data_IF_192647843528
#
_entry.id   IF_192647843528
#
_cell.length_a   1.000
_cell.length_b   1.000
_cell.length_c   1.000
_cell.angle_alpha   90.00
_cell.angle_beta   90.00
_cell.angle_gamma   90.00
#
_symmetry.space_group_name_H-M   'P 1'
#
loop_
_entity.id
_entity.type
_entity.pdbx_description
1 polymer ?
#
# COMPACT_ATOMS: atom_id res chain seq x y z
N UNK A 1 -5.06 -18.21 42.24
CA UNK A 1 -4.43 -19.39 42.60
C UNK A 1 -3.61 -19.99 41.28
N UNK A 2 -4.17 -19.66 39.72
CA UNK A 2 -3.13 -20.40 38.72
C UNK A 2 -2.09 -19.27 38.44
N UNK A 3 -2.12 -17.86 38.80
CA UNK A 3 -0.75 -16.89 38.72
C UNK A 3 0.38 -17.23 40.27
N UNK A 4 -0.09 -18.05 41.34
CA UNK A 4 0.83 -18.33 42.18
C UNK A 4 1.55 -19.23 41.51
N UNK A 5 0.87 -20.17 40.24
CA UNK A 5 2.15 -21.32 40.19
C UNK A 5 2.80 -21.18 39.21
N UNK A 6 3.05 -19.74 38.62
CA UNK A 6 3.76 -19.45 37.16
C UNK A 6 3.42 -19.98 36.01
N UNK A 7 1.95 -20.95 36.17
CA UNK A 7 0.98 -21.49 34.86
C UNK A 7 0.64 -20.73 33.67
N UNK A 8 0.44 -19.61 34.03
CA UNK A 8 0.57 -18.46 33.03
C UNK A 8 1.71 -17.06 33.28
N UNK A 9 2.55 -17.51 32.28
CA UNK A 9 3.24 -16.21 32.22
C UNK A 9 2.80 -14.85 31.47
N UNK A 10 2.66 -13.88 32.67
CA UNK A 10 2.09 -12.91 31.91
C UNK A 10 2.69 -12.23 30.69
N UNK A 11 1.83 -11.62 29.18
CA UNK A 11 2.56 -11.25 28.69
C UNK A 11 3.62 -10.31 28.60
N UNK A 12 4.98 -10.49 28.45
CA UNK A 12 6.28 -9.34 28.52
C UNK A 12 5.73 -8.40 27.39
N UNK A 13 4.91 -7.39 27.66
CA UNK A 13 4.47 -6.31 27.29
C UNK A 13 6.09 -5.48 26.64
N UNK A 14 7.06 -5.96 25.81
CA UNK A 14 8.10 -5.37 25.23
C UNK A 14 7.36 -4.30 24.73
N UNK A 15 7.05 -2.85 25.82
CA UNK A 15 7.25 -2.00 24.73
C UNK A 15 8.41 -1.55 24.18
N UNK A 16 8.29 -2.47 22.91
CA UNK A 16 9.34 -1.78 21.86
C UNK A 16 8.82 -0.03 21.51
N UNK A 17 10.09 0.82 21.90
CA UNK A 17 9.96 2.02 21.82
C UNK A 17 9.77 2.28 20.33
N UNK A 18 8.81 2.75 19.41
CA UNK A 18 9.08 2.97 18.10
C UNK A 18 10.50 3.95 18.23
N UNK A 19 11.54 2.82 17.13
CA UNK A 19 12.80 3.91 17.35
C UNK A 19 12.21 4.68 16.36
N UNK A 20 12.99 6.14 16.44
CA UNK A 20 12.25 7.62 15.91
C UNK A 20 13.08 7.67 14.64
N UNK A 21 13.04 6.82 14.16
CA UNK A 21 13.56 6.87 12.19
C UNK A 21 12.92 6.72 11.36
N UNK A 22 11.16 7.11 11.48
CA UNK A 22 10.36 6.64 10.26
C UNK A 22 9.18 7.59 10.84
N UNK A 23 9.76 9.30 11.63
CA UNK A 23 8.67 9.63 11.94
C UNK A 23 8.06 11.05 11.44
N UNK A 24 8.51 10.57 9.98
CA UNK A 24 8.04 11.84 8.88
C UNK A 24 6.62 11.29 8.73
N UNK A 25 5.72 11.67 9.20
CA UNK A 25 4.69 11.93 8.51
C UNK A 25 4.38 12.51 7.52
N UNK A 26 3.65 12.54 6.56
CA UNK A 26 3.53 12.88 5.02
C UNK A 26 2.61 14.08 5.93
N UNK A 27 2.92 15.36 5.38
CA UNK A 27 2.02 16.25 5.28
C UNK A 27 1.16 16.77 4.24
N UNK A 28 1.10 16.26 2.81
CA UNK A 28 0.21 16.81 1.97
C UNK A 28 0.35 15.73 1.34
N UNK A 29 -0.57 15.19 -0.12
CA UNK A 29 -0.97 14.35 -1.33
C UNK A 29 -0.05 14.63 -1.85
N UNK A 30 0.37 13.27 -2.83
CA UNK A 30 1.49 12.47 -3.42
C UNK A 30 2.96 13.36 -2.76
N UNK A 31 2.76 13.56 -1.36
CA UNK A 31 4.29 13.69 -0.76
C UNK A 31 5.27 12.35 -1.00
N UNK A 32 4.46 11.66 -0.09
CA UNK A 32 4.79 9.64 -0.60
C UNK A 32 4.24 8.70 -0.90
N UNK A 33 4.35 8.07 -1.87
CA UNK A 33 3.17 7.03 -2.30
C UNK A 33 4.16 5.66 -1.62
N UNK A 34 3.21 4.70 -1.34
CA UNK A 34 3.94 3.80 -0.70
C UNK A 34 3.34 1.93 -2.09
N UNK A 35 4.25 1.73 -2.48
CA UNK A 35 3.81 0.45 -3.28
C UNK A 35 4.44 -1.07 -2.93
N UNK A 36 3.40 -1.95 -2.72
CA UNK A 36 3.63 -3.46 -2.47
C UNK A 36 2.96 -4.18 -2.93
N UNK A 37 3.40 -5.95 -3.08
CA UNK A 37 2.80 -6.67 -4.06
C UNK A 37 2.22 -7.64 -3.03
N UNK A 38 0.75 -8.27 -3.37
CA UNK A 38 0.43 -9.10 -2.88
C UNK A 38 -0.12 -9.87 -3.43
N UNK A 39 -0.67 -11.70 -3.14
CA UNK A 39 -0.60 -12.96 -3.78
C UNK A 39 -2.13 -13.00 -3.80
N UNK A 40 -2.95 -13.44 -5.25
CA UNK A 40 -4.02 -14.45 -5.01
C UNK A 40 -4.02 -15.49 -5.80
N UNK A 41 -4.64 -16.48 -5.34
CA UNK A 41 -4.64 -18.11 -6.29
C UNK A 41 -5.95 -17.99 -6.96
N UNK A 42 -5.99 -18.07 -8.20
CA UNK A 42 -7.40 -18.07 -9.03
C UNK A 42 -7.03 -19.76 -9.39
N UNK A 43 -8.44 -20.72 -9.01
CA UNK A 43 -8.43 -22.31 -9.38
C UNK A 43 -8.38 -22.39 -11.00
N UNK A 44 -7.30 -23.31 -10.99
CA UNK A 44 -6.88 -23.41 -12.51
C UNK A 44 -5.77 -23.03 -13.50
N UNK A 45 -5.29 -21.70 -12.55
CA UNK A 45 -4.70 -20.45 -13.36
C UNK A 45 -3.18 -19.91 -12.90
N UNK A 46 -3.17 -20.38 -11.61
CA UNK A 46 -2.42 -20.26 -10.41
C UNK A 46 -2.39 -19.02 -10.10
N UNK A 47 -0.80 -18.39 -9.70
CA UNK A 47 -0.74 -17.24 -9.01
C UNK A 47 -0.68 -15.94 -9.31
N UNK A 48 -1.51 -15.16 -8.74
CA UNK A 48 -1.66 -14.00 -9.55
C UNK A 48 -1.04 -12.73 -8.57
N UNK A 49 -0.27 -11.31 -8.99
CA UNK A 49 0.38 -10.59 -8.18
C UNK A 49 -0.44 -9.38 -8.10
N UNK A 50 -1.15 -8.75 -7.27
CA UNK A 50 -1.87 -7.56 -6.93
C UNK A 50 -0.49 -6.57 -6.80
N UNK A 51 0.10 -5.66 -7.67
CA UNK A 51 0.80 -4.42 -7.53
C UNK A 51 -0.24 -3.11 -6.68
N UNK A 52 0.43 -2.41 -6.03
CA UNK A 52 -0.75 -1.45 -5.62
C UNK A 52 0.29 -0.56 -5.75
N UNK A 53 -0.45 1.27 -5.98
CA UNK A 53 0.09 2.55 -5.49
C UNK A 53 -0.55 3.42 -4.43
N UNK A 54 -0.30 3.45 -3.69
CA UNK A 54 -1.28 4.26 -2.21
C UNK A 54 -0.62 5.43 -1.97
N UNK A 55 -0.92 6.55 -2.14
CA UNK A 55 -0.60 7.31 -1.71
C UNK A 55 -0.77 7.76 0.06
N UNK A 56 0.25 8.20 0.75
CA UNK A 56 1.08 7.84 2.69
C UNK A 56 -0.12 8.72 3.17
N UNK A 57 -0.37 9.83 2.27
CA UNK A 57 -1.13 10.73 3.20
C UNK A 57 -2.40 10.81 3.69
N UNK A 58 -2.96 10.52 2.16
CA UNK A 58 -4.42 10.06 2.12
C UNK A 58 -5.16 8.55 2.17
N UNK A 59 -3.78 7.75 2.27
CA UNK A 59 -4.40 6.49 1.60
C UNK A 59 -5.10 6.01 0.62
N UNK A 60 -5.79 6.77 -0.16
CA UNK A 60 -6.10 6.49 -1.64
C UNK A 60 -5.40 5.87 -2.48
N UNK A 61 -6.02 4.69 -2.65
CA UNK A 61 -5.15 4.04 -3.94
C UNK A 61 -5.53 4.56 -5.26
N UNK A 62 -4.21 4.80 -5.63
CA UNK A 62 -4.39 5.80 -6.83
C UNK A 62 -4.25 4.85 -8.06
N UNK A 63 -3.83 3.85 -8.13
CA UNK A 63 -3.34 2.58 -9.03
C UNK A 63 -3.14 1.11 -8.34
N UNK A 64 -4.03 0.13 -9.51
CA UNK A 64 -3.44 -1.07 -9.15
C UNK A 64 -3.46 -1.27 -10.47
N UNK A 65 -2.65 -3.21 -10.67
CA UNK A 65 -2.68 -4.08 -11.49
C UNK A 65 -2.59 -5.56 -10.90
N UNK A 66 -3.28 -6.28 -11.61
CA UNK A 66 -3.18 -8.00 -11.38
C UNK A 66 -2.25 -7.96 -12.27
N UNK A 67 -1.17 -8.99 -11.94
CA UNK A 67 0.57 -9.10 -12.95
C UNK A 67 0.47 -10.66 -12.80
N UNK A 68 0.67 -11.49 -14.13
CA UNK A 68 1.11 -12.58 -13.57
C UNK A 68 2.28 -12.70 -13.43
N UNK A 69 3.47 -11.83 -12.83
CA UNK A 69 4.80 -12.21 -12.32
C UNK A 69 4.94 -10.96 -11.26
N UNK A 70 6.09 -10.87 -10.32
CA UNK A 70 6.32 -9.94 -9.35
C UNK A 70 7.86 -9.17 -9.98
N UNK A 71 7.80 -8.76 -11.50
CA UNK A 71 8.81 -8.14 -11.74
C UNK A 71 9.18 -7.02 -12.11
N UNK A 72 10.34 -6.56 -11.77
CA UNK A 72 10.22 -4.88 -12.07
C UNK A 72 9.71 -3.86 -12.87
N UNK A 73 9.76 -4.74 -14.32
CA UNK A 73 8.60 -4.36 -15.49
C UNK A 73 7.33 -3.78 -14.60
N UNK A 74 6.63 -4.80 -14.05
CA UNK A 74 5.51 -4.84 -13.59
C UNK A 74 5.09 -3.98 -12.77
N UNK A 75 6.24 -3.57 -11.46
CA UNK A 75 6.32 -2.62 -10.88
C UNK A 75 6.56 -0.81 -11.75
N UNK A 76 7.58 -0.97 -13.07
CA UNK A 76 7.30 0.40 -13.86
C UNK A 76 5.91 0.19 -14.27
N UNK A 77 5.31 -0.54 -14.58
CA UNK A 77 3.96 -0.35 -15.75
C UNK A 77 3.35 0.23 -14.45
N UNK A 78 3.19 -0.46 -13.44
CA UNK A 78 2.10 -0.03 -12.36
C UNK A 78 2.18 1.95 -11.82
N UNK A 79 3.48 2.01 -11.42
CA UNK A 79 4.12 3.51 -11.61
C UNK A 79 3.86 4.55 -12.47
N UNK A 80 4.03 4.26 -13.74
CA UNK A 80 3.98 4.79 -14.30
C UNK A 80 2.38 5.09 -14.78
N UNK A 81 1.44 3.98 -14.73
CA UNK A 81 -0.05 4.33 -14.92
C UNK A 81 -0.28 5.38 -13.65
N UNK A 82 0.29 5.00 -12.46
CA UNK A 82 -0.24 6.11 -11.36
C UNK A 82 0.23 7.27 -11.74
N UNK A 83 1.12 7.29 -12.04
CA UNK A 83 1.74 9.10 -12.39
C UNK A 83 1.29 9.45 -13.72
N UNK A 84 0.07 9.12 -14.65
CA UNK A 84 -0.29 9.15 -15.66
C UNK A 84 -1.85 9.65 -15.29
N UNK A 85 -2.32 8.84 -14.07
CA UNK A 85 -3.99 8.84 -13.53
C UNK A 85 -3.83 9.86 -12.10
N UNK A 86 -2.53 10.38 -11.46
CA UNK A 86 -2.41 11.41 -10.91
C UNK A 86 -1.88 12.77 -11.54
N UNK A 87 -1.81 12.89 -12.95
CA UNK A 87 -1.53 13.24 -13.22
C UNK A 87 -0.33 14.70 -13.28
N UNK A 88 0.38 13.76 -12.22
CA UNK A 88 1.83 14.46 -11.80
C UNK A 88 2.59 14.92 -12.87
N UNK A 89 3.19 16.27 -12.70
CA UNK A 89 4.32 16.65 -13.17
C UNK A 89 5.46 16.44 -13.06
N UNK A 90 6.73 16.38 -13.59
CA UNK A 90 8.08 16.15 -13.10
C UNK A 90 8.68 16.51 -12.09
N UNK A 91 8.41 18.15 -11.46
CA UNK A 91 8.86 18.42 -10.85
C UNK A 91 8.07 18.37 -9.60
N UNK A 92 6.94 17.70 -9.45
CA UNK A 92 6.47 17.34 -8.37
C UNK A 92 5.85 15.49 -8.10
N UNK A 93 7.11 14.86 -8.60
CA UNK A 93 7.30 13.92 -8.25
C UNK A 93 7.38 13.18 -6.89
N UNK A 94 6.62 11.96 -6.10
CA UNK A 94 6.50 11.61 -5.09
C UNK A 94 7.95 10.95 -4.80
N UNK A 95 8.07 10.85 -3.67
CA UNK A 95 8.93 9.76 -2.93
C UNK A 95 7.95 8.22 -3.15
N UNK A 96 9.03 7.34 -3.38
CA UNK A 96 8.39 6.07 -3.85
C UNK A 96 8.78 5.07 -2.46
N UNK A 97 8.05 4.73 -1.75
CA UNK A 97 8.48 3.92 -0.44
C UNK A 97 7.86 2.57 -0.69
N UNK A 98 9.23 1.44 -1.14
CA UNK A 98 8.72 -0.22 -1.00
C UNK A 98 9.52 -0.66 0.00
N UNK A 99 9.34 -1.86 0.27
CA UNK A 99 10.41 -3.32 0.88
C UNK A 99 11.46 -3.17 -0.09
N UNK A 100 12.39 -4.55 0.44
CA UNK A 100 13.80 -4.85 0.02
C UNK A 100 13.24 -6.03 -0.81
N UNK A 101 11.94 -6.61 -1.10
CA UNK A 101 11.12 -7.30 -2.17
C UNK A 101 12.86 -7.25 -3.51
N UNK A 102 13.16 -8.63 -4.07
CA UNK A 102 13.82 -8.52 -5.44
C UNK A 102 13.26 -7.52 -6.50
N UNK A 103 11.89 -7.49 -6.87
CA UNK A 103 11.61 -6.75 -7.39
C UNK A 103 12.17 -5.10 -7.72
N UNK A 104 11.90 -4.86 -5.92
CA UNK A 104 12.57 -2.89 -5.69
C UNK A 104 13.62 -3.11 -5.41
N UNK A 105 14.67 -4.23 -5.15
CA UNK A 105 16.27 -3.82 -5.16
C UNK A 105 16.82 -3.94 -6.54
N UNK A 106 15.79 -4.33 -7.52
CA UNK A 106 16.64 -4.51 -8.67
C UNK A 106 17.68 -3.06 -9.32
N UNK A 107 18.44 -3.24 -10.30
CA UNK A 107 19.40 -1.79 -10.95
C UNK A 107 18.31 -1.63 -11.73
N UNK A 108 17.58 -2.22 -12.66
CA UNK A 108 16.67 -1.46 -13.86
C UNK A 108 15.26 -0.69 -12.92
N UNK A 109 14.81 -1.42 -12.00
CA UNK A 109 13.66 -0.11 -11.52
C UNK A 109 14.77 0.67 -10.75
N UNK A 110 15.51 0.60 -10.03
CA UNK A 110 16.20 1.96 -9.33
C UNK A 110 16.83 3.05 -10.59
N UNK A 111 17.21 2.44 -11.58
CA UNK A 111 17.74 3.27 -13.01
C UNK A 111 16.27 3.92 -13.91
N UNK A 112 15.15 3.19 -14.01
CA UNK A 112 14.00 3.41 -14.00
C UNK A 112 13.12 5.04 -13.02
N UNK A 113 13.12 4.44 -11.93
CA UNK A 113 12.75 5.12 -11.02
C UNK A 113 13.75 6.97 -11.28
N UNK A 114 15.05 6.85 -11.31
CA UNK A 114 15.67 8.06 -11.10
C UNK A 114 15.63 8.75 -11.99
N UNK A 115 16.12 7.95 -13.32
CA UNK A 115 16.32 8.46 -14.97
C UNK A 115 15.32 8.97 -15.28
N UNK A 116 14.19 8.25 -15.17
CA UNK A 116 12.95 8.29 -16.36
C UNK A 116 12.16 9.22 -15.09
N UNK A 117 11.35 8.54 -14.47
CA UNK A 117 10.74 9.17 -13.52
C UNK A 117 10.96 10.28 -12.95
N UNK A 118 12.42 10.73 -13.00
CA UNK A 118 12.75 11.53 -11.64
C UNK A 118 11.89 11.33 -10.41
N UNK A 119 11.54 10.23 -9.84
CA UNK A 119 11.23 10.01 -8.12
C UNK A 119 12.47 9.48 -7.26
N UNK A 120 12.80 9.92 -6.34
CA UNK A 120 13.25 8.95 -5.05
C UNK A 120 12.62 7.87 -4.27
N UNK A 121 13.58 6.67 -5.12
CA UNK A 121 13.49 5.49 -3.95
C UNK A 121 13.34 5.37 -2.83
N UNK A 122 12.51 5.39 -1.47
CA UNK A 122 12.75 4.78 -0.43
C UNK A 122 12.98 3.31 -0.13
N UNK A 123 13.46 2.59 0.38
CA UNK A 123 13.34 1.57 0.84
C UNK A 123 13.61 1.42 2.29
N UNK A 124 12.17 0.55 2.84
CA UNK A 124 12.01 0.11 4.00
C UNK A 124 13.52 -0.46 4.80
N UNK A 125 13.98 -0.18 6.11
CA UNK A 125 14.83 -1.00 6.42
C UNK A 125 14.52 -2.16 6.97
N UNK A 126 15.28 -3.28 6.88
CA UNK A 126 15.35 -4.64 7.12
C UNK A 126 14.87 -4.83 8.76
N UNK A 127 13.49 -5.42 9.11
CA UNK A 127 13.25 -5.99 10.18
C UNK A 127 12.53 -5.15 10.84
N UNK A 128 12.27 -3.67 10.02
CA UNK A 128 11.29 -2.46 10.44
C UNK A 128 10.25 -2.84 9.86
N UNK A 129 8.59 -3.13 10.22
CA UNK A 129 7.58 -3.38 9.43
C UNK A 129 6.94 -2.34 9.63
N UNK A 130 7.23 -1.44 10.43
CA UNK A 130 6.00 -0.12 10.65
C UNK A 130 6.71 1.18 9.46
N UNK A 131 7.42 1.47 8.67
CA UNK A 131 7.48 2.04 7.48
C UNK A 131 6.34 1.53 6.14
N UNK A 132 5.73 0.26 6.40
CA UNK A 132 4.82 0.36 5.33
C UNK A 132 3.25 0.00 6.02
N UNK A 133 3.18 0.28 7.33
CA UNK A 133 2.39 -0.36 7.99
C UNK A 133 0.92 0.16 7.52
N UNK A 134 1.23 0.80 6.48
CA UNK A 134 -0.43 1.84 5.69
C UNK A 134 -0.78 0.58 4.64
N UNK A 135 -0.17 0.40 3.81
CA UNK A 135 -0.20 -0.90 2.86
C UNK A 135 -0.44 -2.03 3.13
N UNK A 136 0.15 -2.66 4.03
CA UNK A 136 0.36 -3.81 4.52
C UNK A 136 -1.51 -3.58 5.58
N UNK A 137 -1.62 -2.85 5.96
CA UNK A 137 -3.10 -2.71 6.59
C UNK A 137 -4.49 -2.46 5.43
N UNK A 138 -3.81 -2.43 4.08
CA UNK A 138 -4.53 -1.91 3.04
C UNK A 138 -4.83 -3.32 2.50
N UNK A 139 -3.53 -3.71 2.14
CA UNK A 139 -3.42 -5.30 1.97
C UNK A 139 -4.77 -6.72 2.94
N UNK A 140 -3.97 -5.82 3.97
CA UNK A 140 -4.78 -7.38 5.35
C UNK A 140 -6.16 -7.17 5.35
N UNK A 141 -7.16 -6.05 5.00
CA UNK A 141 -8.99 -5.29 4.79
C UNK A 141 -9.10 -5.98 3.31
N UNK A 142 -8.10 -5.96 2.10
CA UNK A 142 -8.35 -6.39 0.94
C UNK A 142 -8.89 -8.09 1.32
N UNK A 143 -7.63 -8.62 1.87
CA UNK A 143 -7.91 -9.51 1.71
C UNK A 143 -9.42 -10.77 2.43
N UNK A 144 -9.06 -9.42 3.63
CA UNK A 144 -10.26 -10.30 4.27
C UNK A 144 -11.87 -10.21 3.51
N UNK A 145 -11.71 -9.50 2.50
CA UNK A 145 -13.07 -8.96 2.00
C UNK A 145 -12.79 -10.11 0.21
N UNK A 146 -11.93 -9.71 -0.24
CA UNK A 146 -11.42 -10.58 -1.73
C UNK A 146 -11.32 -12.19 -1.42
N UNK A 147 -11.03 -12.60 -0.38
CA UNK A 147 -10.45 -13.91 -0.11
C UNK A 147 -11.28 -15.20 0.24
N UNK A 148 -12.99 -13.85 0.54
CA UNK A 148 -13.79 -15.01 0.86
C UNK A 148 -14.68 -15.49 -0.19
N UNK A 149 -14.03 -15.16 -1.49
CA UNK A 149 -14.99 -15.74 -2.32
C UNK A 149 -13.99 -16.60 -2.95
N UNK A 150 -13.85 -17.56 -3.84
CA UNK A 150 -13.08 -18.61 -4.80
C UNK A 150 -13.58 -18.16 -6.43
N UNK A 151 -12.65 -17.55 -6.81
CA UNK A 151 -12.09 -17.50 -8.48
C UNK A 151 -11.49 -18.33 -9.67
N UNK A 152 -12.43 -18.30 -10.66
CA UNK A 152 -12.18 -19.51 -11.53
C UNK A 152 -11.76 -18.60 -12.96
N UNK A 153 -11.61 -17.25 -13.07
CA UNK A 153 -11.11 -16.41 -13.74
C UNK A 153 -10.58 -15.44 -13.57
N UNK A 154 -9.57 -15.02 -14.24
CA UNK A 154 -8.72 -13.62 -13.59
C UNK A 154 -9.04 -12.29 -13.68
N UNK A 155 -10.67 -12.26 -14.62
CA UNK A 155 -11.86 -11.36 -14.93
C UNK A 155 -12.42 -11.14 -13.28
N UNK A 156 -13.04 -12.38 -13.02
CA UNK A 156 -13.85 -12.34 -11.81
C UNK A 156 -13.11 -11.62 -10.34
N UNK A 157 -11.56 -12.11 -10.56
CA UNK A 157 -11.20 -11.39 -9.53
C UNK A 157 -10.65 -10.05 -9.96
N UNK A 158 -10.30 -9.17 -11.07
CA UNK A 158 -10.28 -8.29 -10.97
C UNK A 158 -11.65 -7.24 -11.26
N UNK A 159 -12.68 -7.79 -11.32
CA UNK A 159 -13.95 -7.01 -10.64
C UNK A 159 -14.10 -6.91 -9.27
N UNK A 160 -14.04 -8.11 -8.39
CA UNK A 160 -13.89 -7.86 -7.16
C UNK A 160 -12.68 -7.21 -6.30
N UNK A 161 -11.76 -6.91 -6.81
CA UNK A 161 -10.68 -6.07 -6.96
C UNK A 161 -11.00 -4.26 -7.40
N UNK A 162 -11.39 -4.57 -8.44
CA UNK A 162 -12.57 -2.71 -8.78
C UNK A 162 -13.21 -2.47 -7.80
N UNK A 163 -14.17 -3.15 -7.33
CA UNK A 163 -15.20 -3.25 -6.47
C UNK A 163 -14.56 -2.48 -5.01
N UNK A 164 -13.74 -4.12 -4.67
CA UNK A 164 -13.22 -3.11 -3.50
C UNK A 164 -12.29 -1.81 -3.54
N UNK A 165 -11.84 -1.36 -4.44
CA UNK A 165 -11.10 -0.20 -4.69
C UNK A 165 -11.70 0.86 -4.72
N UNK A 166 -12.92 0.56 -5.38
CA UNK A 166 -13.93 1.58 -4.98
C UNK A 166 -14.78 2.07 -4.02
N UNK A 167 -15.23 1.16 -3.24
CA UNK A 167 -15.35 0.50 -1.97
C UNK A 167 -14.52 1.69 -0.83
N UNK A 168 -13.21 0.86 -1.21
CA UNK A 168 -12.49 1.38 -0.06
C UNK A 168 -11.93 3.42 -0.59
N UNK A 169 -11.81 3.76 -1.58
CA UNK A 169 -11.29 4.98 -1.96
C UNK A 169 -12.81 6.01 -1.36
N UNK A 170 -13.91 5.52 -1.77
CA UNK A 170 -15.24 6.65 -1.91
C UNK A 170 -16.10 6.13 -1.21
N UNK A 171 -15.68 5.22 0.02
CA UNK A 171 -16.73 5.13 1.01
C UNK A 171 -17.01 4.54 2.72
N UNK A 172 -14.87 4.37 2.25
CA UNK A 172 -14.59 3.55 3.77
C UNK A 172 -14.43 4.59 4.66
N UNK A 173 -14.61 4.80 5.37
CA UNK A 173 -14.12 6.15 6.58
C UNK A 173 -12.82 5.08 6.92
N UNK A 174 -12.02 6.70 7.65
CA UNK A 174 -10.49 6.46 7.91
C UNK A 174 -10.66 6.80 9.35
N UNK A 175 -10.08 6.35 10.60
CA UNK A 175 -10.32 6.76 12.02
C UNK A 175 -9.09 7.76 12.03
N UNK A 176 -8.17 6.77 11.01
CA UNK A 176 -6.76 7.84 11.37
C UNK A 176 -6.49 9.05 9.95
N UNK A 177 -7.69 9.34 9.25
CA UNK A 177 -8.33 10.22 8.81
C UNK A 177 -9.39 11.21 9.30
N UNK A 178 -9.42 11.16 10.64
CA UNK A 178 -10.29 11.93 10.88
C UNK A 178 -11.78 11.80 10.66
N UNK A 179 -12.09 10.20 10.81
CA UNK A 179 -13.16 9.41 10.19
C UNK A 179 -13.55 10.02 8.49
N UNK A 180 -12.46 10.58 7.59
CA UNK A 180 -12.94 10.67 6.67
C UNK A 180 -12.22 9.75 6.21
N UNK A 181 -13.20 9.55 4.22
CA UNK A 181 -12.95 9.28 3.32
C UNK A 181 -11.57 9.29 2.73
N UNK A 182 -10.65 8.33 1.92
CA UNK A 182 -9.41 8.57 1.28
C UNK A 182 -9.44 9.28 0.28
N UNK A 183 -10.82 9.54 -0.11
CA UNK A 183 -11.30 10.13 -1.68
C UNK A 183 -10.93 11.78 -1.37
N UNK A 184 -11.43 12.04 -0.09
CA UNK A 184 -12.37 13.36 0.85
C UNK A 184 -10.77 13.92 0.68
N UNK A 185 -9.65 13.27 1.47
CA UNK A 185 -8.54 13.77 2.00
C UNK A 185 -7.63 13.95 0.53
N UNK A 186 -8.11 12.79 -0.42
CA UNK A 186 -7.01 13.05 -1.71
C UNK A 186 -7.32 14.10 -2.50
N UNK A 187 -8.75 14.62 -2.74
CA UNK A 187 -8.87 15.46 -3.57
C UNK A 187 -9.25 16.96 -2.66
N UNK A 188 -8.94 17.07 -1.51
CA UNK A 188 -8.12 18.07 -0.43
C UNK A 188 -10.23 18.69 -0.35
N UNK A 189 -11.17 17.39 -0.28
CA UNK A 189 -12.43 18.44 0.08
C UNK A 189 -12.44 18.06 1.93
N UNK A 190 -11.22 17.42 2.65
CA UNK A 190 -11.67 17.28 3.90
C UNK A 190 -12.15 18.24 5.01
N UNK A 191 -11.34 19.48 4.82
CA UNK A 191 -11.38 20.35 5.48
C UNK A 191 -12.78 20.98 5.56
N UNK A 192 -13.67 21.09 4.45
CA UNK A 192 -14.69 21.72 4.52
C UNK A 192 -16.25 20.70 4.87
N UNK A 193 -15.48 19.39 4.97
CA UNK A 193 -16.34 18.17 6.02
C UNK A 193 -16.82 18.42 7.74
N UNK A 194 -15.15 18.73 7.43
CA UNK A 194 -15.06 18.51 9.13
C UNK A 194 -15.25 20.14 9.83
N UNK A 195 -15.87 21.48 9.12
CA UNK A 195 -16.13 22.43 9.47
C UNK A 195 -17.86 22.28 9.34
#
# INVERSE_FOLDING_TARGET
MLKQRDLISAPNHILISAANEFNDKTNFVHEMWQTDFTYFKIIGWGWYYLSTILDDYSRYIIHWELCSSMKAEDVKRTVKKAIEKAQIKTKQRPKLLSDNGPCYVSNELKDYLKNTQKMKHIRGKPLHPQTQGKIERYHRTMKNVVKLDHYYHPEELIFALEHFVENYNNHRYHEALDNLIPADVYFGRGDKILE
#
